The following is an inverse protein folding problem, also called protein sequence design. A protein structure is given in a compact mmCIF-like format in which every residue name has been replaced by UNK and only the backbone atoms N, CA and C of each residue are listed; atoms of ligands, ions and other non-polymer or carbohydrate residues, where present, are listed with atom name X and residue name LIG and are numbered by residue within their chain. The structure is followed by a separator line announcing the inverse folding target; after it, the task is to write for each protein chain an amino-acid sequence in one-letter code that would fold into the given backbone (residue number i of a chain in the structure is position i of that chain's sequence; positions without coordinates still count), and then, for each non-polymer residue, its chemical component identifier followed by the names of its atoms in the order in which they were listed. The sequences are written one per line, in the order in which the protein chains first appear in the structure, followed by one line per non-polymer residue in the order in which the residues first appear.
data_IF_117944640510
#
_entry.id   IF_117944640510
#
_cell.length_a   1.000
_cell.length_b   1.000
_cell.length_c   1.000
_cell.angle_alpha   90.00
_cell.angle_beta   90.00
_cell.angle_gamma   90.00
#
_symmetry.space_group_name_H-M   'P 1'
#
loop_
_entity.id
_entity.type
_entity.pdbx_description
1 polymer ?
#
# COMPACT_ATOMS: atom_id res chain seq x y z
N UNK A 1 34.18 -25.27 3.43
CA UNK A 1 33.44 -25.93 2.81
C UNK A 1 32.36 -24.72 2.38
N UNK A 2 32.68 -24.61 0.76
CA UNK A 2 31.61 -23.65 0.33
C UNK A 2 30.27 -23.89 0.15
N UNK A 3 29.38 -23.38 0.59
CA UNK A 3 27.46 -22.94 0.57
C UNK A 3 27.16 -22.30 -0.67
N UNK A 4 26.95 -23.58 -1.75
CA UNK A 4 26.07 -22.98 -3.20
C UNK A 4 25.20 -22.59 -2.71
N UNK A 5 24.45 -21.25 -2.51
CA UNK A 5 23.36 -20.93 -2.56
C UNK A 5 22.91 -20.90 -3.84
N UNK A 6 22.07 -22.08 -3.96
CA UNK A 6 21.03 -22.05 -5.45
C UNK A 6 20.10 -21.36 -5.24
N UNK A 7 20.05 -19.97 -6.21
CA UNK A 7 19.41 -19.07 -6.74
C UNK A 7 17.92 -20.18 -7.24
N UNK A 8 17.03 -19.90 -6.64
CA UNK A 8 15.97 -20.81 -6.75
C UNK A 8 14.82 -19.91 -7.91
N UNK A 9 14.39 -19.87 -9.37
CA UNK A 9 13.99 -19.09 -9.70
C UNK A 9 12.35 -19.46 -9.46
N UNK A 10 11.40 -18.59 -9.72
CA UNK A 10 10.03 -18.17 -9.76
C UNK A 10 9.21 -19.51 -10.46
N UNK A 11 8.01 -19.13 -10.80
CA UNK A 11 6.61 -19.21 -9.34
C UNK A 11 5.88 -19.83 -9.74
N UNK A 12 4.71 -19.85 -8.61
CA UNK A 12 3.55 -20.53 -8.90
C UNK A 12 2.83 -19.99 -7.67
N UNK A 13 2.22 -19.19 -7.53
CA UNK A 13 0.48 -19.09 -7.31
C UNK A 13 -0.03 -19.38 -5.76
N UNK A 14 0.57 -19.37 -4.96
CA UNK A 14 0.38 -20.53 -3.52
C UNK A 14 1.84 -19.67 -2.47
N UNK A 15 2.39 -19.30 -2.73
CA UNK A 15 3.56 -18.87 -1.79
C UNK A 15 2.44 -18.75 -0.23
N UNK A 16 3.50 -19.64 0.36
CA UNK A 16 3.22 -19.93 2.18
C UNK A 16 3.37 -18.47 2.90
N UNK A 17 2.05 -17.91 3.38
CA UNK A 17 2.19 -16.64 4.36
C UNK A 17 3.11 -16.76 5.00
N UNK A 18 3.65 -17.41 5.27
CA UNK A 18 4.89 -17.38 6.62
C UNK A 18 6.50 -17.54 5.80
N UNK A 19 6.45 -17.89 4.81
CA UNK A 19 7.35 -17.45 4.18
C UNK A 19 7.72 -16.06 3.94
N UNK A 20 9.21 -15.07 3.87
CA UNK A 20 9.43 -14.17 3.70
C UNK A 20 9.50 -14.47 1.84
N UNK A 21 8.58 -12.92 1.63
CA UNK A 21 9.40 -12.88 0.17
C UNK A 21 11.25 -12.52 -0.20
N UNK A 22 11.07 -13.07 -1.30
CA UNK A 22 12.61 -12.81 -1.70
C UNK A 22 12.49 -11.58 -2.23
N UNK A 23 14.09 -10.92 -1.80
CA UNK A 23 14.26 -9.69 -1.88
C UNK A 23 14.09 -8.38 -3.55
N UNK A 24 14.10 -9.63 -3.91
CA UNK A 24 13.60 -9.18 -5.43
C UNK A 24 12.19 -9.01 -5.58
N UNK A 25 11.50 -9.86 -4.87
CA UNK A 25 10.02 -9.50 -4.52
C UNK A 25 9.48 -8.25 -3.65
N UNK A 26 10.49 -7.84 -2.99
CA UNK A 26 10.89 -6.84 -1.89
C UNK A 26 10.74 -5.56 -2.20
N UNK A 27 11.40 -5.53 -3.60
CA UNK A 27 12.09 -4.24 -4.40
C UNK A 27 10.52 -3.97 -5.21
N UNK A 28 10.44 -4.87 -5.90
CA UNK A 28 9.16 -4.99 -6.96
C UNK A 28 7.84 -4.45 -6.18
N UNK A 29 7.57 -4.91 -4.94
CA UNK A 29 6.64 -4.29 -4.06
C UNK A 29 6.54 -2.94 -3.74
N UNK A 30 8.10 -2.53 -3.13
CA UNK A 30 7.86 -1.37 -2.84
C UNK A 30 8.05 -0.29 -4.63
N UNK A 31 8.73 -0.86 -5.59
CA UNK A 31 8.30 0.16 -6.48
C UNK A 31 6.83 0.08 -6.88
N UNK A 32 6.72 -0.93 -6.76
CA UNK A 32 4.87 -0.54 -7.55
C UNK A 32 3.97 0.21 -5.82
N UNK A 33 4.71 0.37 -5.01
CA UNK A 33 3.82 1.29 -3.81
C UNK A 33 4.12 2.50 -4.16
N UNK A 34 5.43 2.80 -4.78
CA UNK A 34 5.91 4.14 -4.78
C UNK A 34 5.13 5.07 -6.04
N UNK A 35 5.21 3.42 -7.13
CA UNK A 35 4.56 4.39 -8.64
C UNK A 35 2.90 4.65 -8.24
N UNK A 36 2.29 3.83 -7.53
CA UNK A 36 1.00 3.85 -6.72
C UNK A 36 0.57 5.32 -6.38
N UNK A 37 1.65 5.55 -5.43
CA UNK A 37 1.72 6.93 -4.16
C UNK A 37 1.51 7.95 -5.09
N UNK A 38 2.23 8.44 -5.74
CA UNK A 38 2.76 9.22 -7.42
C UNK A 38 1.66 9.58 -8.20
N UNK A 39 1.29 8.24 -8.88
CA UNK A 39 -0.26 8.01 -9.51
C UNK A 39 -1.53 8.80 -8.37
N UNK A 40 -1.32 8.31 -7.71
CA UNK A 40 -2.42 9.01 -6.56
C UNK A 40 -2.51 10.16 -6.05
N UNK A 41 -1.12 10.83 -5.85
CA UNK A 41 -0.80 12.08 -5.69
C UNK A 41 -1.23 13.18 -7.46
N UNK A 42 -0.88 12.67 -8.20
CA UNK A 42 -0.73 13.63 -9.42
C UNK A 42 -2.48 13.15 -10.18
N UNK A 43 -2.93 12.35 -9.90
CA UNK A 43 -4.90 12.19 -9.76
C UNK A 43 -5.39 13.56 -8.56
N UNK A 44 -4.74 13.48 -7.17
CA UNK A 44 -5.39 14.13 -6.64
C UNK A 44 -4.83 16.02 -6.91
N UNK A 45 -3.82 16.14 -7.26
CA UNK A 45 -3.72 17.27 -7.64
C UNK A 45 -4.47 18.36 -8.86
N UNK A 46 -4.65 17.56 -9.85
CA UNK A 46 -6.24 17.54 -10.64
C UNK A 46 -7.39 17.72 -10.23
N UNK A 47 -7.77 17.00 -9.16
CA UNK A 47 -8.84 17.44 -8.18
C UNK A 47 -8.99 18.65 -7.84
N UNK A 48 -10.53 19.16 -8.19
CA UNK A 48 -10.77 20.45 -7.11
C UNK A 48 -11.14 20.24 -5.90
N UNK A 49 -10.55 21.24 -5.03
CA UNK A 49 -10.95 20.99 -3.72
C UNK A 49 -11.90 20.60 -2.75
N UNK A 50 -12.80 20.39 -3.39
CA UNK A 50 -14.26 19.76 -2.97
C UNK A 50 -14.34 18.16 -3.48
N UNK A 51 -13.49 17.68 -4.09
CA UNK A 51 -13.70 16.31 -4.55
C UNK A 51 -12.63 15.71 -4.49
N UNK A 52 -11.98 16.32 -3.09
CA UNK A 52 -10.54 15.75 -2.97
C UNK A 52 -11.07 15.29 -1.45
N UNK A 53 -10.90 13.34 -1.15
CA UNK A 53 -10.63 13.21 -0.20
C UNK A 53 -9.95 13.92 1.07
N UNK A 54 -10.41 14.15 1.89
CA UNK A 54 -9.38 14.50 3.41
C UNK A 54 -9.43 13.13 4.08
N UNK A 55 -8.42 13.49 4.84
CA UNK A 55 -7.88 12.36 6.34
C UNK A 55 -9.16 11.92 7.05
N UNK A 56 -10.04 12.78 6.87
CA UNK A 56 -11.58 12.83 7.89
C UNK A 56 -12.37 11.86 7.23
N UNK A 57 -12.70 12.18 6.10
CA UNK A 57 -13.51 11.62 5.07
C UNK A 57 -12.93 10.00 4.83
N UNK A 58 -11.53 9.50 5.20
CA UNK A 58 -10.92 8.31 5.01
C UNK A 58 -11.41 7.31 6.27
N UNK A 59 -11.15 8.78 7.16
CA UNK A 59 -11.24 7.26 9.00
C UNK A 59 -12.57 7.85 9.27
N UNK A 60 -13.39 6.19 8.57
CA UNK A 60 -15.00 6.67 8.67
C UNK A 60 -15.66 6.80 10.47
N UNK A 61 -14.77 7.16 11.30
CA UNK A 61 -14.90 7.22 12.62
C UNK A 61 -15.08 8.27 13.42
N UNK A 62 -14.79 9.52 12.77
CA UNK A 62 -14.96 10.83 13.54
C UNK A 62 -16.72 10.84 14.41
N UNK A 63 -16.75 10.86 15.52
CA UNK A 63 -17.82 10.58 15.85
C UNK A 63 -18.39 12.51 15.87
N UNK A 64 -19.17 12.70 15.23
CA UNK A 64 -19.59 13.77 15.31
C UNK A 64 -20.42 14.36 16.25
N UNK A 65 -20.01 15.09 17.47
CA UNK A 65 -20.71 15.36 18.62
C UNK A 65 -21.97 16.38 17.51
N UNK A 66 -23.32 15.87 18.30
CA UNK A 66 -24.33 16.42 17.99
C UNK A 66 -24.35 17.30 19.25
N UNK A 67 -25.11 18.41 19.09
CA UNK A 67 -25.06 19.14 20.40
C UNK A 67 -26.86 18.72 21.33
N UNK A 68 -27.41 17.77 20.55
CA UNK A 68 -28.24 17.24 21.48
C UNK A 68 -28.02 15.69 22.53
N UNK A 69 -26.67 15.72 22.56
CA UNK A 69 -26.27 14.92 23.66
C UNK A 69 -26.45 15.10 24.95
N UNK A 70 -26.59 16.13 25.80
CA UNK A 70 -26.53 16.28 27.07
C UNK A 70 -27.90 16.46 27.75
#
# INVERSE_FOLDING_TARGET
MQRNRTISEHPTVESNPFTLPSDEEVFRMRETEKQRKEEEKSKNSRLKIYDKTTASSKIGNIRRFRSDDA
#
